data_IF_654308838994
#
_entry.id   IF_654308838994
#
_cell.length_a   1.000
_cell.length_b   1.000
_cell.length_c   1.000
_cell.angle_alpha   90.00
_cell.angle_beta   90.00
_cell.angle_gamma   90.00
#
_symmetry.space_group_name_H-M   'P 1'
#
loop_
_entity.id
_entity.type
_entity.pdbx_description
1 polymer ?
#
# COMPACT_ATOMS: atom_id res chain seq x y z
N UNK A 1 -4.06 -16.71 28.27
CA UNK A 1 -3.81 -15.19 28.58
C UNK A 1 -2.98 -15.00 27.24
N UNK A 2 -3.63 -14.63 25.83
CA UNK A 2 -2.69 -14.49 24.91
C UNK A 2 -2.35 -12.78 25.38
N UNK A 3 -1.01 -12.85 25.57
CA UNK A 3 -0.52 -11.23 25.87
C UNK A 3 -1.20 -9.94 24.68
N UNK A 4 -1.15 -9.40 24.62
CA UNK A 4 -1.02 -8.64 23.64
C UNK A 4 0.22 -7.49 23.86
N UNK A 5 0.75 -8.34 22.59
CA UNK A 5 2.08 -7.86 21.88
C UNK A 5 1.68 -6.36 21.06
N UNK A 6 1.86 -5.20 22.26
CA UNK A 6 1.75 -3.94 21.48
C UNK A 6 3.04 -3.89 21.05
N UNK A 7 3.18 -3.33 19.75
CA UNK A 7 4.52 -3.26 19.22
C UNK A 7 5.54 -1.91 20.30
N UNK A 8 6.32 -1.89 19.50
CA UNK A 8 7.57 -1.19 19.92
C UNK A 8 7.42 0.03 19.17
N UNK A 9 7.90 1.17 19.93
CA UNK A 9 8.40 2.26 19.41
C UNK A 9 8.72 1.91 18.18
N UNK A 10 9.85 1.16 17.96
CA UNK A 10 10.85 1.31 16.82
C UNK A 10 9.98 -0.05 15.96
N UNK A 11 9.29 -0.67 16.41
CA UNK A 11 8.25 -1.14 15.45
C UNK A 11 7.61 -0.62 14.75
N UNK A 12 6.48 0.41 15.74
CA UNK A 12 5.91 1.24 14.46
C UNK A 12 6.18 2.31 13.87
N UNK A 13 7.39 2.62 13.84
CA UNK A 13 8.33 3.56 13.07
C UNK A 13 8.74 3.20 11.89
N UNK A 14 9.55 1.32 12.24
CA UNK A 14 9.65 0.31 10.90
C UNK A 14 8.15 -0.14 10.07
N UNK A 15 6.97 -0.39 10.57
CA UNK A 15 6.09 -0.18 9.94
C UNK A 15 5.83 0.84 9.32
N UNK A 16 5.61 2.02 9.57
CA UNK A 16 5.23 3.08 9.32
C UNK A 16 6.21 3.37 7.92
N UNK A 17 7.18 3.41 7.98
CA UNK A 17 8.00 3.33 6.71
C UNK A 17 7.96 2.09 5.72
N UNK A 18 7.75 0.90 6.21
CA UNK A 18 6.94 0.25 5.09
C UNK A 18 5.72 0.30 4.68
N UNK A 19 5.17 0.64 4.98
CA UNK A 19 3.65 1.07 4.76
C UNK A 19 3.32 2.20 3.72
N UNK A 20 4.21 3.74 3.33
CA UNK A 20 4.51 4.32 2.85
C UNK A 20 5.28 3.81 1.54
N UNK A 21 6.18 3.04 1.77
CA UNK A 21 6.75 2.33 0.71
C UNK A 21 6.00 1.47 -0.04
N UNK A 22 5.15 0.62 0.54
CA UNK A 22 3.88 0.02 -0.52
C UNK A 22 3.15 0.83 -0.59
N UNK A 23 2.40 1.75 0.01
CA UNK A 23 1.63 2.78 -0.60
C UNK A 23 1.66 3.63 -1.55
N UNK A 24 3.08 4.12 -1.93
CA UNK A 24 3.66 4.53 -2.91
C UNK A 24 3.90 3.67 -4.33
N UNK A 25 4.13 2.09 -4.32
CA UNK A 25 3.97 1.29 -5.26
C UNK A 25 2.84 1.20 -6.03
N UNK A 26 1.57 1.06 -4.76
CA UNK A 26 0.70 1.18 -5.49
C UNK A 26 -0.51 2.34 -6.31
N UNK A 27 0.30 3.57 -5.58
CA UNK A 27 -0.24 4.51 -6.28
C UNK A 27 0.41 5.18 -7.31
N UNK A 28 1.75 4.93 -7.74
CA UNK A 28 2.49 4.95 -8.83
C UNK A 28 3.14 4.58 -9.36
N UNK A 29 3.58 4.53 -10.59
CA UNK A 29 4.54 4.17 -11.49
C UNK A 29 6.31 4.58 -11.30
N UNK A 30 6.36 3.27 -10.99
CA UNK A 30 8.14 3.22 -10.30
C UNK A 30 9.06 3.80 -11.77
N UNK A 31 9.37 5.26 -11.21
CA UNK A 31 10.49 6.04 -12.51
C UNK A 31 11.59 6.05 -12.05
N UNK A 32 12.90 6.08 -13.01
CA UNK A 32 14.41 6.48 -12.75
C UNK A 32 14.81 7.49 -11.49
N UNK A 33 13.76 8.52 -10.78
CA UNK A 33 14.42 8.99 -9.95
C UNK A 33 14.04 8.57 -8.81
N UNK A 34 12.82 7.29 -9.11
CA UNK A 34 12.68 6.57 -7.52
C UNK A 34 13.29 5.40 -7.29
N UNK A 35 13.73 4.96 -8.10
CA UNK A 35 14.88 3.69 -7.92
C UNK A 35 15.71 4.26 -7.31
N UNK A 36 16.43 5.48 -8.00
CA UNK A 36 17.66 6.32 -7.42
C UNK A 36 17.88 6.78 -6.01
N UNK A 37 16.53 7.46 -5.79
CA UNK A 37 16.29 7.72 -4.20
C UNK A 37 16.03 6.33 -3.08
N UNK A 38 15.46 5.23 -4.02
CA UNK A 38 15.06 3.80 -3.08
C UNK A 38 17.24 3.21 -2.68
N UNK A 39 17.38 3.36 -3.88
CA UNK A 39 19.08 3.31 -3.47
C UNK A 39 20.18 3.91 -2.52
N UNK A 40 19.61 5.57 -2.90
CA UNK A 40 20.20 6.62 -1.48
C UNK A 40 19.73 6.36 -0.45
N UNK A 41 18.45 6.02 -0.52
CA UNK A 41 17.97 6.04 1.09
C UNK A 41 18.08 4.57 1.97
N UNK A 42 18.79 3.75 0.94
CA UNK A 42 19.18 1.87 1.40
C UNK A 42 17.81 0.87 1.30
N UNK A 43 16.51 1.77 1.10
CA UNK A 43 14.96 0.93 0.67
C UNK A 43 15.46 -0.27 0.16
N UNK A 44 16.54 0.29 -1.40
CA UNK A 44 16.31 -1.25 -2.46
C UNK A 44 17.05 -2.15 -1.53
N UNK A 45 17.70 -2.00 -0.77
CA UNK A 45 17.91 -3.64 -0.27
C UNK A 45 17.19 -4.09 0.68
N UNK A 46 16.69 -3.44 1.03
CA UNK A 46 15.15 -3.66 1.97
C UNK A 46 14.65 -4.55 1.09
N UNK A 47 13.89 -3.85 -0.26
CA UNK A 47 13.03 -4.53 -1.14
C UNK A 47 13.88 -5.86 -1.96
N UNK A 48 15.00 -5.76 -1.89
CA UNK A 48 15.88 -7.38 -2.40
C UNK A 48 15.18 -8.21 -1.84
N UNK A 49 15.37 -7.88 -0.28
CA UNK A 49 15.43 -9.15 0.69
C UNK A 49 13.80 -9.63 0.51
N UNK A 50 12.72 -8.78 0.68
CA UNK A 50 11.88 -9.49 0.50
C UNK A 50 11.47 -10.02 -0.78
N UNK A 51 12.48 -10.55 -1.88
CA UNK A 51 12.17 -10.23 -3.19
C UNK A 51 11.42 -9.73 -4.06
N UNK A 52 11.87 -8.09 -4.30
CA UNK A 52 10.95 -6.99 -4.99
C UNK A 52 12.94 -6.52 -5.20
N UNK A 53 13.25 -7.18 -6.92
CA UNK A 53 14.28 -6.64 -7.62
C UNK A 53 13.46 -5.33 -8.66
N UNK A 54 14.65 -3.85 -8.41
CA UNK A 54 13.95 -3.07 -9.23
C UNK A 54 14.89 -3.06 -10.65
N UNK A 55 14.85 -2.65 -11.50
CA UNK A 55 15.45 -2.50 -12.31
C UNK A 55 16.74 -1.38 -12.45
N UNK A 56 17.68 -1.16 -13.20
CA UNK A 56 18.77 0.00 -13.11
C UNK A 56 17.87 0.84 -13.54
N UNK A 57 18.16 2.44 -13.04
CA UNK A 57 18.04 3.64 -13.13
C UNK A 57 17.70 4.20 -14.91
N UNK A 58 19.08 3.72 -15.19
CA UNK A 58 18.75 3.78 -16.92
C UNK A 58 18.69 2.10 -17.64
N UNK A 59 17.94 1.36 -17.63
CA UNK A 59 17.43 0.44 -18.43
C UNK A 59 16.01 0.77 -18.43
N UNK A 60 16.29 1.55 -19.82
CA UNK A 60 14.81 1.91 -20.84
C UNK A 60 13.49 0.94 -20.72
N UNK A 61 14.16 -0.11 -21.14
CA UNK A 61 13.59 -1.50 -20.82
C UNK A 61 12.43 -2.32 -20.51
N UNK A 62 13.50 -2.53 -19.45
CA UNK A 62 12.84 -2.56 -18.08
C UNK A 62 12.18 -1.93 -17.45
N UNK A 63 12.56 -0.61 -17.48
CA UNK A 63 11.36 0.36 -17.07
C UNK A 63 9.94 0.40 -17.39
N UNK A 64 10.17 0.18 -19.24
CA UNK A 64 8.84 0.15 -19.52
C UNK A 64 8.17 -0.79 -19.74
N UNK A 65 8.68 -2.05 -19.56
CA UNK A 65 8.13 -3.41 -18.77
C UNK A 65 7.57 -3.12 -17.66
N UNK A 66 7.75 -2.55 -16.26
CA UNK A 66 7.45 -2.35 -14.83
C UNK A 66 6.34 -1.14 -15.33
N UNK A 67 6.60 -0.15 -16.43
CA UNK A 67 5.37 0.87 -16.35
C UNK A 67 4.04 0.11 -17.25
N UNK A 68 4.31 -1.35 -17.78
CA UNK A 68 3.01 -1.87 -18.78
C UNK A 68 2.66 -2.69 -17.67
N UNK A 69 3.16 -3.59 -17.02
CA UNK A 69 3.29 -4.35 -15.62
C UNK A 69 2.21 -3.27 -14.75
N UNK A 70 2.25 -2.31 -14.14
CA UNK A 70 1.96 -1.32 -13.30
C UNK A 70 0.30 -0.87 -13.81
N UNK A 71 0.56 -0.11 -15.15
CA UNK A 71 -1.33 -0.07 -15.87
C UNK A 71 -1.39 -1.46 -16.26
N UNK A 72 -1.29 -2.35 -16.50
CA UNK A 72 -2.16 -3.62 -16.27
C UNK A 72 -2.78 -3.86 -14.76
N UNK A 73 -1.89 -3.50 -14.24
CA UNK A 73 -2.58 -3.98 -12.52
C UNK A 73 -3.27 -2.90 -11.78
N UNK A 74 -3.07 -1.71 -12.40
CA UNK A 74 -4.18 -0.78 -11.32
C UNK A 74 -4.52 0.27 -12.45
N UNK A 75 -4.40 0.49 -13.55
CA UNK A 75 -4.78 1.50 -14.05
C UNK A 75 -5.76 1.26 -15.44
N UNK A 76 -5.47 0.03 -16.34
CA UNK A 76 -6.06 -0.62 -17.59
C UNK A 76 -7.70 -0.98 -16.87
N UNK A 77 -8.73 -0.56 -17.69
CA UNK A 77 -10.09 -0.43 -17.35
C UNK A 77 -10.77 -2.16 -17.87
N UNK A 78 -9.71 -2.54 -18.37
CA UNK A 78 -10.11 -4.47 -18.97
C UNK A 78 -9.34 -5.35 -17.87
N UNK A 79 -8.51 -4.33 -17.26
CA UNK A 79 -7.36 -5.60 -16.43
C UNK A 79 -7.87 -6.01 -15.27
N UNK A 80 -6.98 -5.43 -14.05
CA UNK A 80 -6.97 -6.26 -12.69
C UNK A 80 -8.01 -5.06 -12.01
N UNK A 81 -9.35 -5.74 -10.86
CA UNK A 81 -9.96 -4.55 -10.55
C UNK A 81 -9.11 -3.68 -9.55
N UNK A 82 -9.32 -2.06 -9.81
CA UNK A 82 -9.14 -1.24 -8.93
C UNK A 82 -9.11 -1.70 -7.94
N UNK A 83 -8.10 -1.01 -6.89
CA UNK A 83 -7.93 -1.86 -5.13
C UNK A 83 -8.23 -0.44 -4.51
N UNK A 84 -9.53 -0.46 -4.72
CA UNK A 84 -10.57 0.43 -4.03
C UNK A 84 -11.69 -0.31 -2.88
N UNK A 85 -11.84 0.08 -1.82
CA UNK A 85 -12.52 -0.90 -1.26
C UNK A 85 -13.98 -1.24 -1.77
N UNK A 86 -14.42 0.60 -1.80
CA UNK A 86 -15.76 0.11 -1.86
C UNK A 86 -16.44 -0.21 -3.09
N UNK A 87 -15.45 -0.76 -4.53
CA UNK A 87 -15.51 -0.94 -5.38
C UNK A 87 -15.36 -2.67 -5.25
N UNK A 88 -14.82 -2.83 -4.62
CA UNK A 88 -14.45 -4.40 -4.16
C UNK A 88 -15.74 -5.17 -3.15
N UNK A 89 -15.96 -4.40 -2.36
CA UNK A 89 -16.91 -4.98 -0.91
C UNK A 89 -17.92 -4.82 -1.70
N UNK A 90 -18.72 -3.87 -2.33
CA UNK A 90 -19.91 -3.58 -2.26
C UNK A 90 -20.23 -3.04 -4.14
N UNK A 91 -18.97 -3.17 -5.04
CA UNK A 91 -19.46 -2.91 -6.09
C UNK A 91 -20.00 -1.37 -6.63
N UNK A 92 -20.03 -0.16 -5.26
CA UNK A 92 -20.25 1.00 -5.25
C UNK A 92 -19.07 2.09 -5.35
N UNK A 93 -18.73 2.52 -6.20
CA UNK A 93 -17.69 3.55 -5.76
C UNK A 93 -18.38 4.82 -5.03
N UNK A 94 -17.49 4.88 -4.08
CA UNK A 94 -17.45 6.00 -2.82
C UNK A 94 -18.80 6.06 -1.72
N UNK A 95 -18.82 5.00 -1.28
CA UNK A 95 -19.62 4.27 -0.58
C UNK A 95 -19.30 4.26 1.49
N UNK A 96 -19.66 3.12 1.63
CA UNK A 96 -19.59 3.27 3.15
C UNK A 96 -18.12 3.03 3.75
N UNK A 97 -17.51 2.70 2.70
CA UNK A 97 -15.39 2.62 3.14
C UNK A 97 -15.30 3.83 3.21
N UNK A 98 -15.34 4.63 2.14
CA UNK A 98 -14.94 5.87 1.40
C UNK A 98 -15.50 6.92 2.39
N UNK A 99 -16.69 7.02 3.29
CA UNK A 99 -16.87 7.81 4.14
C UNK A 99 -16.73 7.31 5.31
N UNK A 100 -16.82 6.25 6.02
CA UNK A 100 -15.69 5.23 7.17
C UNK A 100 -13.42 5.85 7.16
N UNK A 101 -13.27 6.19 5.89
CA UNK A 101 -11.92 6.32 6.10
C UNK A 101 -11.87 8.00 6.21
N UNK A 102 -13.19 8.88 5.20
CA UNK A 102 -12.47 10.29 6.04
C UNK A 102 -13.11 10.75 7.71
N UNK A 103 -13.58 9.26 7.99
CA UNK A 103 -14.72 9.96 9.24
C UNK A 103 -13.05 10.07 10.62
N UNK A 104 -12.50 8.26 10.15
CA UNK A 104 -11.05 8.24 10.77
C UNK A 104 -10.23 8.87 10.69
N UNK A 105 -9.68 9.52 9.46
CA UNK A 105 -8.79 10.53 9.40
C UNK A 105 -9.34 11.87 9.83
N UNK A 106 -10.56 12.40 10.27
CA UNK A 106 -11.23 13.55 10.75
C UNK A 106 -11.07 13.57 12.24
N UNK A 107 -11.48 12.69 13.06
CA UNK A 107 -11.02 12.08 14.42
C UNK A 107 -9.69 12.16 14.66
N UNK A 108 -8.84 11.65 13.75
CA UNK A 108 -7.62 11.80 13.99
C UNK A 108 -7.21 12.93 13.49
N UNK A 109 -7.76 13.68 13.52
CA UNK A 109 -7.08 15.31 13.11
C UNK A 109 -6.26 15.28 11.92
N UNK A 110 -5.90 14.20 11.04
CA UNK A 110 -5.57 14.26 9.74
C UNK A 110 -6.18 14.96 8.72
N UNK A 111 -4.91 15.16 7.53
CA UNK A 111 -6.13 15.56 6.26
C UNK A 111 -5.67 14.18 5.15
N UNK A 112 -6.48 14.61 4.34
CA UNK A 112 -5.93 13.56 3.52
C UNK A 112 -5.80 14.39 2.37
N UNK A 113 -4.21 14.22 2.51
CA UNK A 113 -3.47 14.26 1.70
C UNK A 113 -3.51 14.12 -0.22
N UNK A 114 -4.23 15.10 -1.18
CA UNK A 114 -4.79 14.55 -2.23
C UNK A 114 -3.79 14.56 -3.31
N UNK A 115 -2.50 15.31 -3.04
CA UNK A 115 -1.03 15.13 -3.21
C UNK A 115 -0.62 13.67 -3.40
N UNK A 116 -0.23 13.48 -1.87
CA UNK A 116 0.37 11.89 -1.59
C UNK A 116 -0.48 11.22 -1.82
N UNK A 117 -1.66 11.36 -2.14
CA UNK A 117 -2.92 9.85 -2.82
C UNK A 117 -2.11 10.21 -4.32
N UNK A 118 -2.22 11.07 -4.68
CA UNK A 118 -2.13 11.34 -6.41
C UNK A 118 -3.90 11.33 -6.62
N UNK A 119 -4.48 11.65 -5.91
CA UNK A 119 -5.88 11.81 -6.54
C UNK A 119 -6.93 10.33 -7.09
N UNK A 120 -5.93 9.33 -6.42
CA UNK A 120 -6.69 7.97 -6.00
C UNK A 120 -7.73 8.49 -4.90
N UNK A 121 -8.88 7.48 -4.50
CA UNK A 121 -9.96 7.70 -3.41
C UNK A 121 -9.39 7.56 -2.50
N UNK A 122 -10.20 7.86 -1.50
CA UNK A 122 -9.65 7.87 -0.08
C UNK A 122 -9.52 6.47 0.08
N UNK A 123 -10.40 5.73 0.10
CA UNK A 123 -10.39 3.88 0.11
C UNK A 123 -9.53 2.92 -0.61
N UNK A 124 -8.48 4.13 -1.70
CA UNK A 124 -7.53 3.10 -2.44
C UNK A 124 -7.53 2.21 -1.09
N UNK A 125 -6.29 1.30 -1.71
CA UNK A 125 -5.21 0.30 -0.71
C UNK A 125 -4.16 1.32 -0.30
N UNK A 126 -3.94 1.83 -1.71
CA UNK A 126 -2.31 2.74 -0.81
C UNK A 126 -3.10 3.89 -0.12
N UNK A 127 -4.18 4.72 0.15
CA UNK A 127 -4.46 5.51 0.56
C UNK A 127 -4.64 5.53 2.25
N UNK A 128 -5.61 3.70 2.24
CA UNK A 128 -5.64 3.33 3.61
C UNK A 128 -4.21 2.55 4.17
N UNK A 129 -3.28 2.46 3.62
CA UNK A 129 -2.12 2.20 4.10
C UNK A 129 -1.19 3.56 4.53
N UNK A 130 -1.35 4.95 3.47
CA UNK A 130 -1.09 6.11 4.05
C UNK A 130 -1.52 6.31 5.64
N UNK A 131 -3.13 6.06 5.71
CA UNK A 131 -3.58 6.58 7.07
C UNK A 131 -3.12 5.94 7.82
N UNK A 132 -3.17 4.34 7.85
CA UNK A 132 -2.61 3.39 8.87
C UNK A 132 -1.32 3.89 9.59
N UNK A 133 -0.18 3.80 8.47
CA UNK A 133 1.07 4.36 8.72
C UNK A 133 1.42 5.74 9.74
N UNK A 134 0.27 6.65 9.60
CA UNK A 134 -0.01 8.06 10.74
C UNK A 134 -0.54 7.40 11.83
N UNK A 135 -1.50 6.31 11.74
CA UNK A 135 -2.33 6.28 13.14
C UNK A 135 -1.63 5.35 13.89
N UNK A 136 -0.80 4.14 13.55
CA UNK A 136 0.05 3.28 14.47
C UNK A 136 1.28 4.39 15.42
N UNK A 137 1.50 5.45 15.11
CA UNK A 137 2.43 6.11 15.33
C UNK A 137 1.70 6.92 17.16
N UNK A 138 0.17 7.21 16.56
CA UNK A 138 -0.29 7.92 17.66
C UNK A 138 -1.15 7.05 18.19
N UNK A 139 -1.86 6.05 18.04
CA UNK A 139 -2.68 5.29 18.42
C UNK A 139 -2.76 3.73 17.96
N UNK A 140 -1.55 3.15 18.23
CA UNK A 140 -2.17 1.43 18.06
C UNK A 140 -3.14 0.63 18.02
N UNK A 141 -3.69 1.19 18.82
CA UNK A 141 -5.29 0.13 19.41
C UNK A 141 -6.58 0.67 18.12
N UNK A 142 -6.17 1.84 17.86
CA UNK A 142 -7.09 2.54 16.63
C UNK A 142 -6.43 2.01 15.22
N UNK A 143 -5.00 2.24 14.85
CA UNK A 143 -4.82 1.93 14.07
C UNK A 143 -4.76 -0.33 13.66
N UNK A 144 -4.73 -0.85 14.82
CA UNK A 144 -4.93 -2.27 14.60
C UNK A 144 -6.26 -2.74 14.33
N UNK A 145 -7.92 -1.68 14.96
CA UNK A 145 -9.02 -1.97 14.81
C UNK A 145 -9.11 -1.08 12.59
N UNK A 146 -8.38 -0.18 12.79
CA UNK A 146 -8.46 0.15 11.02
C UNK A 146 -7.79 -0.83 10.08
N UNK A 147 -6.65 -1.71 10.65
CA UNK A 147 -6.07 -2.54 9.73
C UNK A 147 -7.43 -3.77 9.55
N UNK A 148 -7.76 -4.43 10.42
CA UNK A 148 -8.81 -5.00 10.39
C UNK A 148 -10.04 -5.23 9.74
N UNK A 149 -10.41 -4.09 9.68
CA UNK A 149 -11.58 -3.61 8.98
C UNK A 149 -11.35 -2.78 7.62
N UNK A 150 -10.40 -2.13 7.55
CA UNK A 150 -9.84 -1.26 6.04
C UNK A 150 -8.44 -1.59 5.54
N UNK A 151 -7.76 -3.04 5.93
CA UNK A 151 -6.90 -3.31 4.73
C UNK A 151 -7.11 -4.92 4.64
N UNK A 152 -7.52 -5.59 5.52
CA UNK A 152 -8.32 -7.23 5.22
C UNK A 152 -8.73 -7.60 3.85
N UNK A 153 -9.66 -6.55 3.47
CA UNK A 153 -10.21 -6.55 2.26
C UNK A 153 -9.00 -6.89 1.04
N UNK A 154 -7.93 -6.57 1.36
CA UNK A 154 -7.06 -6.34 -0.31
C UNK A 154 -6.77 -7.84 -0.27
N UNK A 155 -6.44 -8.64 0.92
CA UNK A 155 -6.06 -9.81 0.60
C UNK A 155 -6.40 -10.25 -0.90
N UNK A 156 -7.88 -11.17 -0.57
CA UNK A 156 -8.41 -11.74 -1.91
C UNK A 156 -8.36 -10.91 -3.06
N UNK A 157 -8.24 -9.81 -3.18
CA UNK A 157 -8.19 -9.14 -4.34
C UNK A 157 -6.67 -9.14 -4.94
N UNK A 158 -5.42 -8.82 -4.49
CA UNK A 158 -3.61 -9.12 -4.73
C UNK A 158 -3.52 -10.18 -4.70
N UNK A 159 -4.16 -11.51 -4.68
CA UNK A 159 -4.27 -12.68 -4.67
C UNK A 159 -4.48 -13.16 -6.17
N UNK A 160 -5.04 -12.47 -6.73
CA UNK A 160 -5.26 -12.15 -8.38
C UNK A 160 -4.19 -11.70 -8.85
N UNK A 161 -3.04 -11.11 -8.51
CA UNK A 161 -2.20 -10.61 -9.94
C UNK A 161 -1.41 -11.84 -10.14
N UNK A 162 -0.49 -12.46 -10.76
CA UNK A 162 0.33 -13.05 -11.42
C UNK A 162 1.79 -13.23 -10.72
N UNK A 163 2.00 -13.73 -9.81
CA UNK A 163 3.07 -13.40 -8.77
C UNK A 163 4.41 -13.49 -9.95
N UNK A 164 4.49 -13.86 -10.98
CA UNK A 164 5.99 -13.92 -12.11
C UNK A 164 5.88 -12.25 -12.38
N UNK A 165 5.48 -11.22 -11.76
CA UNK A 165 5.47 -10.02 -12.48
C UNK A 165 5.78 -8.95 -10.47
N UNK A 166 6.91 -7.87 -11.34
CA UNK A 166 6.59 -7.12 -10.34
C UNK A 166 5.74 -7.03 -9.26
N UNK A 167 5.16 -6.67 -9.42
CA UNK A 167 3.80 -6.27 -8.70
C UNK A 167 2.88 -7.21 -8.04
N UNK A 168 2.67 -7.95 -9.00
CA UNK A 168 2.33 -9.67 -8.22
C UNK A 168 3.09 -9.72 -7.32
N UNK A 169 4.59 -9.45 -7.28
CA UNK A 169 5.49 -10.32 -6.32
C UNK A 169 5.31 -9.28 -5.17
N UNK A 170 5.20 -7.66 -5.35
CA UNK A 170 4.57 -6.89 -3.98
C UNK A 170 3.35 -7.53 -3.73
N UNK A 171 2.08 -7.50 -4.38
CA UNK A 171 0.86 -7.77 -3.53
C UNK A 171 0.91 -9.10 -2.96
N UNK A 172 2.08 -10.30 -2.48
CA UNK A 172 2.39 -11.01 -2.00
C UNK A 172 2.98 -10.04 -0.75
N UNK A 173 3.93 -9.34 -0.85
CA UNK A 173 4.65 -8.92 -0.10
C UNK A 173 3.78 -7.90 1.12
N UNK A 174 2.99 -7.27 0.35
CA UNK A 174 1.73 -6.45 0.98
C UNK A 174 0.62 -7.77 1.68
N UNK A 175 0.77 -8.09 1.19
CA UNK A 175 -0.35 -9.38 1.14
C UNK A 175 0.01 -10.02 2.77
N UNK A 176 1.34 -10.23 3.08
CA UNK A 176 1.98 -10.99 4.17
C UNK A 176 2.43 -9.31 5.31
N UNK A 177 2.22 -8.45 4.95
CA UNK A 177 2.59 -7.54 5.85
C UNK A 177 1.06 -6.82 6.48
N UNK A 178 0.04 -7.01 5.59
CA UNK A 178 -1.04 -6.76 6.13
C UNK A 178 -1.52 -8.05 7.35
N UNK A 179 -1.46 -9.14 6.75
CA UNK A 179 -1.20 -10.30 8.12
C UNK A 179 -0.42 -10.19 9.43
N UNK A 180 0.74 -9.75 8.97
CA UNK A 180 1.77 -9.05 10.25
C UNK A 180 1.04 -8.28 11.18
N UNK A 181 0.32 -7.18 10.91
CA UNK A 181 -0.36 -5.83 11.65
C UNK A 181 -2.11 -6.17 11.72
N UNK A 182 -2.46 -7.58 11.69
CA UNK A 182 -3.88 -8.17 11.96
C UNK A 182 -3.66 -9.20 12.90
#
# INVERSE_FOLDING_TARGET
MAGERTASAEDAERWKAVARLFAAFLLEEVTPARIRKLEDDGAATMLREMGLELPAPDDEGALEELAAEFFGAFVSPEGFPPPVQSLFSGGVYESAPAASMRAIADAAGLAHDSGAARGAPVDHLGCQLLLWSELIARDPAAAQAFAERHLVWARPLLARLPSDTFYGRLAEVVTEFIRSIC
#
